data_IF_840634681274
#
_entry.id   IF_840634681274
#
_cell.length_a   1.000
_cell.length_b   1.000
_cell.length_c   1.000
_cell.angle_alpha   90.00
_cell.angle_beta   90.00
_cell.angle_gamma   90.00
#
_symmetry.space_group_name_H-M   'P 1'
#
loop_
_entity.id
_entity.type
_entity.pdbx_description
1 polymer ?
#
# COMPACT_ATOMS: atom_id res chain seq x y z
N UNK A 1 5.09 13.17 25.01
CA UNK A 1 5.61 14.20 23.88
C UNK A 1 7.06 14.61 23.39
N UNK A 2 7.66 15.07 24.50
CA UNK A 2 8.72 15.84 24.42
C UNK A 2 9.66 14.16 23.91
N UNK A 3 9.03 13.11 25.06
CA UNK A 3 10.63 12.34 24.81
C UNK A 3 10.26 11.39 23.79
N UNK A 4 9.08 11.50 22.76
CA UNK A 4 8.93 10.55 21.66
C UNK A 4 9.63 11.08 20.52
N UNK A 5 9.65 12.69 20.64
CA UNK A 5 10.54 12.92 19.43
C UNK A 5 12.11 12.43 19.52
N UNK A 6 12.47 12.32 20.16
CA UNK A 6 14.06 12.23 20.84
C UNK A 6 14.10 10.61 19.88
N UNK A 7 13.21 9.75 19.47
CA UNK A 7 13.55 9.08 18.89
C UNK A 7 13.47 8.90 17.45
N UNK A 8 13.02 9.94 17.37
CA UNK A 8 13.20 10.39 15.79
C UNK A 8 14.41 10.77 15.03
N UNK A 9 15.41 10.10 13.85
CA UNK A 9 16.26 10.69 13.51
C UNK A 9 15.73 11.98 12.73
N UNK A 10 14.57 12.00 11.91
CA UNK A 10 13.92 12.96 10.63
C UNK A 10 12.57 13.14 11.28
N UNK A 11 11.76 14.01 11.40
CA UNK A 11 10.16 14.07 11.60
C UNK A 11 9.73 14.89 11.09
N UNK A 12 8.74 14.89 9.30
CA UNK A 12 8.46 16.05 8.59
C UNK A 12 6.70 15.87 8.75
N UNK A 13 6.20 17.32 9.06
CA UNK A 13 4.58 17.16 9.06
C UNK A 13 4.19 18.21 7.90
N UNK A 14 3.37 17.80 7.37
CA UNK A 14 2.86 18.20 5.97
C UNK A 14 1.43 18.26 5.85
N UNK A 15 0.13 18.76 5.53
CA UNK A 15 -1.10 18.87 5.73
C UNK A 15 -1.56 18.91 3.81
N UNK A 16 -2.68 18.06 3.79
CA UNK A 16 -2.75 17.98 2.34
C UNK A 16 -4.49 18.44 2.81
N UNK A 17 -5.13 19.40 1.85
CA UNK A 17 -6.36 19.75 1.57
C UNK A 17 -7.28 18.67 1.62
N UNK A 18 -7.01 17.51 0.83
CA UNK A 18 -7.96 16.79 0.78
C UNK A 18 -7.20 15.28 1.80
N UNK A 19 -7.72 14.40 2.97
CA UNK A 19 -7.23 13.20 2.97
C UNK A 19 -6.91 12.27 1.85
N UNK A 20 -6.52 11.65 2.21
CA UNK A 20 -5.76 11.07 1.45
C UNK A 20 -5.54 9.47 1.84
N UNK A 21 -6.16 7.75 1.02
CA UNK A 21 -5.75 6.85 1.40
C UNK A 21 -4.85 5.78 0.24
N UNK A 22 -4.21 6.77 -0.38
CA UNK A 22 -3.52 6.22 -1.04
C UNK A 22 -2.23 6.63 -1.19
N UNK A 23 -0.87 6.63 -1.49
CA UNK A 23 -0.21 7.07 -1.47
C UNK A 23 1.58 5.96 -2.62
N UNK A 24 1.45 6.51 -3.73
CA UNK A 24 2.29 5.62 -4.44
C UNK A 24 3.49 6.59 -4.89
N UNK A 25 4.70 5.89 -4.93
CA UNK A 25 5.96 6.49 -5.24
C UNK A 25 5.78 6.53 -6.99
N UNK A 26 7.10 7.91 -7.62
CA UNK A 26 6.63 8.05 -8.32
C UNK A 26 8.18 8.49 -8.77
N UNK A 27 9.00 7.02 -9.83
CA UNK A 27 10.53 7.18 -9.31
C UNK A 27 11.01 7.05 -7.60
N UNK A 28 11.43 7.90 -7.73
CA UNK A 28 12.68 8.22 -6.37
C UNK A 28 12.09 9.28 -6.03
N UNK A 29 11.96 10.54 -6.30
CA UNK A 29 11.53 11.97 -5.84
C UNK A 29 10.24 12.28 -5.35
N UNK A 30 9.12 11.81 -6.03
CA UNK A 30 8.04 12.00 -6.36
C UNK A 30 7.00 11.08 -5.21
N UNK A 31 5.87 11.07 -4.83
CA UNK A 31 5.00 10.76 -4.79
C UNK A 31 3.63 11.05 -5.62
N UNK A 32 2.62 10.43 -5.64
CA UNK A 32 1.06 10.20 -6.16
C UNK A 32 0.36 10.27 -4.69
N UNK A 33 -0.67 11.38 -4.56
CA UNK A 33 -1.85 10.95 -4.01
C UNK A 33 -2.91 11.41 -4.24
N UNK A 34 -3.98 11.03 -3.15
CA UNK A 34 -5.40 11.27 -4.30
C UNK A 34 -6.23 11.48 -3.40
N UNK A 35 -7.65 11.80 -3.45
CA UNK A 35 -8.65 12.54 -2.74
C UNK A 35 -9.79 11.16 -2.30
N UNK A 36 -10.26 11.03 -1.31
CA UNK A 36 -11.85 9.23 -1.18
C UNK A 36 -12.69 9.53 -1.12
N UNK A 37 -13.14 11.47 -0.84
CA UNK A 37 -13.99 11.78 -0.64
C UNK A 37 -15.34 11.68 -1.44
N UNK A 38 -16.42 10.31 -1.50
CA UNK A 38 -17.97 10.54 -2.03
C UNK A 38 -18.54 11.69 -2.74
N UNK A 39 -18.20 12.54 -1.94
CA UNK A 39 -19.16 13.67 -1.88
C UNK A 39 -18.69 15.31 -2.70
N UNK A 40 -17.69 15.15 -3.09
CA UNK A 40 -16.85 16.32 -4.18
C UNK A 40 -16.01 16.16 -4.87
N UNK A 41 -15.48 16.79 -5.90
CA UNK A 41 -13.84 16.55 -6.52
C UNK A 41 -12.73 16.15 -6.00
N UNK A 42 -12.47 15.29 -6.07
CA UNK A 42 -10.65 14.51 -5.81
C UNK A 42 -9.87 15.37 -6.41
N UNK A 43 -9.00 15.68 -5.94
CA UNK A 43 -7.83 16.28 -6.28
C UNK A 43 -6.68 14.49 -6.32
N UNK A 44 -5.92 14.91 -7.17
CA UNK A 44 -5.24 13.84 -8.09
C UNK A 44 -3.62 14.37 -7.91
N UNK A 45 -2.70 14.45 -7.01
CA UNK A 45 -1.39 15.49 -6.61
C UNK A 45 -0.31 14.17 -7.16
N UNK A 46 0.45 14.49 -7.85
CA UNK A 46 1.84 14.50 -7.55
C UNK A 46 2.64 15.60 -6.93
N UNK A 47 3.24 15.22 -6.09
CA UNK A 47 4.42 15.98 -4.87
C UNK A 47 5.66 15.55 -5.23
N UNK A 48 6.61 16.42 -5.18
CA UNK A 48 8.16 16.30 -4.93
C UNK A 48 8.25 16.53 -3.42
N UNK A 49 9.02 15.26 -3.09
CA UNK A 49 9.75 15.32 -1.65
C UNK A 49 10.54 16.27 -1.41
N UNK A 50 10.76 16.99 -0.30
CA UNK A 50 12.01 18.04 -0.57
C UNK A 50 12.97 17.59 -0.15
N UNK A 51 13.91 17.91 -0.87
CA UNK A 51 15.39 17.62 -1.53
C UNK A 51 16.35 17.06 -0.33
N UNK A 52 15.71 17.82 1.31
CA UNK A 52 16.46 17.23 1.86
C UNK A 52 16.26 15.57 2.43
N UNK A 53 14.84 15.51 2.36
CA UNK A 53 14.39 14.13 2.43
C UNK A 53 14.62 12.99 1.04
N UNK A 54 15.17 13.26 0.26
CA UNK A 54 15.57 12.41 -0.54
C UNK A 54 17.00 12.15 -1.28
N UNK A 55 17.94 12.77 -0.80
CA UNK A 55 19.28 12.52 -0.95
C UNK A 55 19.92 11.50 0.02
N UNK A 56 21.06 10.98 -1.00
CA UNK A 56 21.84 10.12 -0.54
C UNK A 56 23.16 10.54 0.08
N UNK A 57 23.65 11.48 -0.20
CA UNK A 57 24.54 12.08 0.61
C UNK A 57 24.94 13.75 -0.08
N UNK A 58 25.67 14.23 1.08
CA UNK A 58 26.30 15.60 0.93
C UNK A 58 25.33 17.02 1.79
N UNK A 59 25.39 17.79 2.93
CA UNK A 59 24.34 18.75 3.43
C UNK A 59 25.17 20.10 2.20
N UNK A 60 23.93 20.29 1.77
CA UNK A 60 24.00 21.67 1.22
C UNK A 60 22.55 22.56 1.86
N UNK A 61 23.03 23.96 2.15
CA UNK A 61 21.75 24.87 2.82
C UNK A 61 20.60 24.48 1.59
N UNK A 62 20.05 23.14 2.04
CA UNK A 62 18.54 22.84 0.95
C UNK A 62 17.41 24.29 1.78
N UNK A 63 16.96 25.22 0.82
CA UNK A 63 16.21 26.03 1.39
C UNK A 63 14.71 25.87 1.28
N UNK A 64 14.37 24.54 0.70
CA UNK A 64 12.91 23.67 0.35
C UNK A 64 12.70 22.88 1.95
N UNK A 65 11.25 23.33 2.24
CA UNK A 65 11.37 22.41 3.57
C UNK A 65 9.67 21.78 2.84
N UNK A 66 8.72 22.08 1.95
CA UNK A 66 7.79 21.60 1.97
C UNK A 66 7.76 20.58 0.66
N UNK A 67 6.23 20.12 0.84
CA UNK A 67 5.91 19.55 -0.51
C UNK A 67 5.46 20.50 -1.48
N UNK A 68 6.37 19.93 -2.53
CA UNK A 68 6.07 20.80 -3.72
C UNK A 68 5.23 20.17 -4.84
N UNK A 69 3.73 20.49 -5.01
CA UNK A 69 2.77 20.26 -6.40
C UNK A 69 3.95 19.84 -7.86
N UNK A 70 4.10 19.03 -8.32
CA UNK A 70 4.39 19.00 -9.79
C UNK A 70 3.41 18.91 -10.60
N UNK A 71 2.34 18.02 -10.45
CA UNK A 71 1.47 17.83 -11.26
C UNK A 71 -0.29 17.74 -10.19
N UNK A 72 -1.21 18.33 -10.95
CA UNK A 72 -2.69 17.95 -10.32
C UNK A 72 -3.36 17.67 -11.51
N UNK A 73 -4.70 16.95 -10.89
CA UNK A 73 -5.56 16.51 -11.63
C UNK A 73 -6.74 16.36 -11.20
N UNK A 74 -8.08 16.18 -11.40
CA UNK A 74 -9.32 16.25 -10.45
C UNK A 74 -9.99 14.49 -11.08
N UNK A 75 -10.57 14.23 -10.47
CA UNK A 75 -11.23 12.82 -10.36
C UNK A 75 -12.79 13.49 -10.00
N UNK A 76 -14.08 13.23 -10.53
CA UNK A 76 -14.99 12.95 -9.89
C UNK A 76 -15.16 11.74 -9.41
N UNK A 77 -14.86 10.71 -8.88
CA UNK A 77 -14.62 9.79 -8.63
C UNK A 77 -13.62 9.40 -7.23
N UNK A 78 -14.27 9.22 -5.91
CA UNK A 78 -13.35 9.04 -4.93
C UNK A 78 -12.13 7.70 -5.34
N UNK A 79 -10.76 8.00 -4.78
CA UNK A 79 -9.58 7.25 -5.23
C UNK A 79 -9.49 6.03 -4.39
N UNK A 80 -9.28 5.02 -4.73
CA UNK A 80 -9.02 3.33 -3.69
C UNK A 80 -8.44 2.92 -3.95
N UNK A 81 -8.13 2.63 -5.20
CA UNK A 81 -6.19 2.38 -5.44
C UNK A 81 -5.48 3.39 -6.38
N UNK A 82 -4.64 3.18 -6.02
CA UNK A 82 -3.92 4.46 -7.43
C UNK A 82 -2.21 3.51 -7.56
N UNK A 83 -2.17 3.29 -8.83
CA UNK A 83 -1.02 2.79 -9.02
C UNK A 83 0.29 3.39 -10.33
N UNK A 84 0.93 3.51 -9.99
CA UNK A 84 2.31 4.05 -11.11
C UNK A 84 2.32 2.98 -12.03
N UNK A 85 3.15 3.20 -13.42
CA UNK A 85 3.32 2.71 -14.31
C UNK A 85 4.48 2.70 -14.44
N UNK A 86 5.32 1.65 -14.03
CA UNK A 86 7.02 1.88 -14.52
C UNK A 86 7.69 2.20 -15.37
N UNK A 87 8.08 3.02 -15.79
CA UNK A 87 8.90 3.61 -16.98
C UNK A 87 8.03 4.43 -17.95
N UNK A 88 6.93 4.93 -17.40
CA UNK A 88 5.81 5.76 -18.11
C UNK A 88 5.38 6.45 -17.05
N UNK A 89 4.90 7.93 -17.97
CA UNK A 89 4.56 8.94 -17.34
C UNK A 89 2.77 8.98 -16.90
N UNK A 90 2.25 7.72 -16.38
CA UNK A 90 0.95 7.08 -16.58
C UNK A 90 0.90 6.82 -14.94
N UNK A 91 -0.50 6.64 -14.63
CA UNK A 91 -1.24 6.06 -13.37
C UNK A 91 -2.20 6.01 -13.72
N UNK A 92 -2.81 4.96 -12.55
CA UNK A 92 -3.93 3.86 -12.81
C UNK A 92 -5.03 4.48 -11.67
N UNK A 93 -6.07 4.96 -11.11
CA UNK A 93 -7.11 4.75 -10.34
C UNK A 93 -8.29 3.61 -10.68
N UNK A 94 -8.52 3.23 -9.50
CA UNK A 94 -9.50 2.77 -9.21
C UNK A 94 -11.20 3.62 -7.97
N UNK A 95 -12.08 3.43 -8.33
CA UNK A 95 -13.15 3.78 -7.41
C UNK A 95 -14.18 2.59 -7.05
N UNK A 96 -14.70 2.70 -5.84
CA UNK A 96 -15.99 1.93 -5.26
C UNK A 96 -17.14 1.86 -6.19
N UNK A 97 -17.46 0.45 -6.61
CA UNK A 97 -18.84 0.47 -7.69
C UNK A 97 -18.44 0.89 -9.20
N UNK A 98 -17.47 1.57 -9.32
CA UNK A 98 -17.47 2.01 -10.67
C UNK A 98 -17.05 1.12 -12.08
N UNK A 99 -16.98 -0.14 -11.92
CA UNK A 99 -16.44 -1.07 -12.87
C UNK A 99 -15.20 -0.59 -13.97
N UNK A 100 -14.76 0.35 -13.60
CA UNK A 100 -13.48 0.88 -14.05
C UNK A 100 -12.31 1.38 -13.47
N UNK A 101 -11.06 1.15 -14.29
CA UNK A 101 -9.87 0.98 -13.89
C UNK A 101 -9.53 2.83 -15.09
N UNK A 102 -9.51 3.73 -14.39
CA UNK A 102 -9.17 5.07 -15.14
C UNK A 102 -7.35 5.41 -15.37
N UNK A 103 -7.39 5.58 -16.73
CA UNK A 103 -5.80 5.78 -16.87
C UNK A 103 -5.70 7.15 -17.04
N UNK A 104 -4.34 7.68 -16.15
CA UNK A 104 -4.44 9.55 -16.37
C UNK A 104 -3.32 9.33 -16.46
N UNK A 105 -2.61 10.24 -17.59
CA UNK A 105 -1.69 11.06 -17.70
C UNK A 105 -0.64 12.04 -17.14
N UNK A 106 0.23 11.80 -16.59
CA UNK A 106 1.29 12.72 -16.21
C UNK A 106 1.54 13.19 -16.95
N UNK A 107 1.17 15.12 -17.08
CA UNK A 107 2.19 15.57 -18.04
C UNK A 107 3.39 15.78 -17.84
N UNK A 108 4.25 16.36 -19.26
CA UNK A 108 5.55 16.32 -18.96
C UNK A 108 5.82 17.87 -18.10
N UNK A 109 7.35 17.87 -17.94
CA UNK A 109 7.77 18.94 -17.05
C UNK A 109 7.34 20.41 -17.46
N UNK A 110 7.00 20.84 -19.26
CA UNK A 110 6.02 22.46 -18.99
C UNK A 110 4.50 21.90 -18.82
N UNK A 111 4.10 21.05 -18.24
CA UNK A 111 3.01 21.02 -18.01
C UNK A 111 2.60 20.51 -16.79
N UNK A 112 1.54 21.29 -16.00
CA UNK A 112 1.42 21.17 -15.09
C UNK A 112 0.12 20.20 -14.33
N UNK A 113 -0.55 19.44 -14.81
CA UNK A 113 -1.75 18.86 -15.18
C UNK A 113 -1.92 17.64 -15.93
N UNK A 114 -2.50 16.56 -14.45
CA UNK A 114 -2.70 14.97 -14.53
C UNK A 114 -4.16 14.91 -15.19
N UNK A 115 -3.89 14.19 -16.37
CA UNK A 115 -5.74 14.19 -17.47
C UNK A 115 -5.83 12.80 -17.52
N UNK A 116 -6.82 12.23 -17.14
CA UNK A 116 -7.61 11.26 -18.11
C UNK A 116 -7.36 10.51 -19.31
N UNK A 117 -6.87 9.51 -19.48
CA UNK A 117 -6.43 9.30 -21.39
C UNK A 117 -7.76 8.16 -21.91
N UNK A 118 -7.76 7.58 -21.02
CA UNK A 118 -8.50 5.92 -21.28
C UNK A 118 -9.11 5.45 -20.12
N UNK A 119 -9.76 4.40 -20.36
CA UNK A 119 -10.48 3.59 -19.25
C UNK A 119 -10.43 1.90 -19.30
N UNK A 120 -9.99 0.97 -18.96
CA UNK A 120 -10.13 -0.45 -18.76
C UNK A 120 -11.32 -1.18 -18.30
N UNK A 121 -12.18 -1.96 -19.06
CA UNK A 121 -13.28 -2.39 -18.04
C UNK A 121 -12.97 -3.20 -16.84
N UNK A 122 -13.52 -3.68 -15.79
CA UNK A 122 -13.01 -4.01 -14.56
C UNK A 122 -14.75 -4.87 -14.44
N UNK A 123 -14.85 -5.74 -14.54
CA UNK A 123 -16.13 -7.23 -14.21
C UNK A 123 -16.21 -6.21 -12.21
N UNK A 124 -16.70 -5.76 -11.92
CA UNK A 124 -16.45 -5.15 -10.58
C UNK A 124 -18.61 -5.50 -9.72
N UNK A 125 -18.17 -6.37 -8.63
CA UNK A 125 -18.92 -6.24 -7.89
C UNK A 125 -19.33 -5.23 -6.81
N UNK A 126 -21.05 -5.13 -6.46
CA UNK A 126 -21.59 -3.95 -5.96
C UNK A 126 -20.75 -3.64 -4.14
N UNK A 127 -20.31 -4.83 -3.68
CA UNK A 127 -19.52 -4.74 -3.30
C UNK A 127 -18.19 -4.56 -2.51
N UNK A 128 -17.23 -3.83 -3.77
CA UNK A 128 -16.05 -3.83 -3.46
C UNK A 128 -15.18 -2.79 -4.37
N UNK A 129 -13.71 -2.53 -4.78
CA UNK A 129 -13.57 -1.81 -5.60
C UNK A 129 -12.02 -2.48 -6.40
N UNK A 130 -11.86 -2.49 -7.48
CA UNK A 130 -10.58 -3.04 -8.35
C UNK A 130 -9.75 -2.60 -7.96
N UNK A 131 -9.06 -4.29 -7.06
CA UNK A 131 -7.70 -4.18 -7.02
C UNK A 131 -7.05 -3.78 -8.22
N UNK A 132 -5.53 -3.64 -8.04
CA UNK A 132 -5.05 -3.33 -8.93
C UNK A 132 -3.03 -3.66 -8.66
N UNK A 133 -1.84 -4.26 -9.61
CA UNK A 133 -0.82 -4.33 -9.61
C UNK A 133 -0.62 -4.46 -10.77
N UNK A 134 0.70 -3.48 -10.91
CA UNK A 134 1.44 -3.26 -12.14
C UNK A 134 2.37 -3.96 -12.49
N UNK A 135 2.77 -5.19 -13.29
CA UNK A 135 4.01 -5.88 -14.10
C UNK A 135 5.07 -4.22 -14.19
N UNK A 136 5.94 -5.13 -13.76
CA UNK A 136 8.05 -4.32 -14.37
C UNK A 136 7.91 -5.12 -15.65
N UNK A 137 7.32 -4.67 -17.10
CA UNK A 137 7.67 -5.05 -17.77
C UNK A 137 7.70 -4.13 -18.70
N UNK A 138 8.24 -4.30 -20.49
CA UNK A 138 8.58 -3.62 -21.01
C UNK A 138 7.35 -3.25 -21.83
N UNK A 139 6.14 -3.67 -22.07
CA UNK A 139 5.08 -3.80 -22.32
C UNK A 139 4.05 -3.18 -21.10
N UNK A 140 3.51 -1.97 -21.36
CA UNK A 140 2.52 -1.41 -19.95
C UNK A 140 1.30 -2.14 -19.68
N UNK A 141 0.81 -2.84 -18.70
CA UNK A 141 -0.11 -3.77 -18.14
C UNK A 141 -0.28 -3.33 -16.85
N UNK A 142 -1.83 -3.75 -16.77
CA UNK A 142 -2.35 -3.87 -15.52
C UNK A 142 -2.98 -5.20 -15.19
N UNK A 143 -2.72 -5.76 -13.83
CA UNK A 143 -3.15 -6.94 -13.49
C UNK A 143 -4.53 -6.48 -12.50
N UNK A 144 -5.69 -6.53 -12.97
CA UNK A 144 -6.87 -6.27 -12.12
C UNK A 144 -8.04 -7.18 -12.12
N UNK A 145 -8.61 -6.84 -10.68
CA UNK A 145 -9.67 -7.50 -10.59
C UNK A 145 -10.83 -6.96 -8.83
N UNK A 146 -12.04 -7.85 -8.86
CA UNK A 146 -12.42 -7.02 -7.58
C UNK A 146 -12.69 -8.45 -6.82
N UNK A 147 -12.75 -9.55 -7.41
CA UNK A 147 -13.06 -11.05 -6.81
C UNK A 147 -12.54 -11.99 -7.49
N UNK A 148 -11.84 -12.92 -6.77
CA UNK A 148 -10.62 -13.91 -7.23
C UNK A 148 -11.40 -14.56 -8.66
N UNK A 149 -12.46 -14.89 -9.46
CA UNK A 149 -12.92 -15.20 -10.50
C UNK A 149 -13.15 -14.32 -11.14
N UNK A 150 -12.41 -12.31 -11.18
CA UNK A 150 -12.41 -12.08 -12.15
C UNK A 150 -11.23 -11.04 -12.51
N UNK A 151 -10.16 -11.73 -11.95
CA UNK A 151 -9.33 -11.49 -12.32
C UNK A 151 -8.43 -11.11 -13.51
N UNK A 152 -7.37 -10.18 -13.92
CA UNK A 152 -7.60 -10.23 -15.60
C UNK A 152 -6.10 -9.20 -15.50
N UNK A 153 -5.14 -9.65 -16.91
CA UNK A 153 -4.29 -8.44 -17.29
C UNK A 153 -4.70 -8.21 -18.35
N UNK A 154 -4.86 -6.69 -18.29
CA UNK A 154 -4.99 -6.20 -19.51
C UNK A 154 -3.57 -5.33 -20.29
N UNK A 155 -3.46 -5.38 -20.92
CA UNK A 155 -2.60 -4.13 -21.52
C UNK A 155 -3.00 -2.89 -22.10
N UNK A 156 -2.31 -1.76 -20.94
CA UNK A 156 -2.70 -0.47 -21.09
C UNK A 156 -2.98 0.79 -22.38
N UNK A 157 -2.38 0.21 -23.48
CA UNK A 157 -2.36 1.04 -25.19
C UNK A 157 -3.53 0.91 -25.70
N UNK A 158 -3.28 -0.63 -25.54
CA UNK A 158 -4.37 -1.51 -26.70
C UNK A 158 -5.90 -1.80 -25.93
N UNK A 159 -5.76 -1.86 -24.89
CA UNK A 159 -7.09 -1.75 -23.64
C UNK A 159 -7.29 -3.91 -24.46
N UNK A 160 -5.87 -4.37 -24.87
CA UNK A 160 -6.35 -5.60 -24.89
C UNK A 160 -6.24 -6.55 -23.46
N UNK A 161 -7.21 -7.73 -23.45
CA UNK A 161 -7.05 -8.51 -22.29
C UNK A 161 -6.18 -9.37 -22.59
N UNK A 162 -4.70 -9.59 -22.39
CA UNK A 162 -3.70 -10.69 -22.26
C UNK A 162 -4.06 -11.86 -21.53
N UNK A 163 -4.53 -11.72 -20.54
CA UNK A 163 -4.50 -13.17 -19.90
C UNK A 163 -6.29 -12.79 -18.85
N UNK A 164 -6.92 -14.18 -18.54
CA UNK A 164 -7.69 -14.27 -17.39
C UNK A 164 -7.76 -15.65 -16.65
N UNK A 165 -6.99 -14.91 -15.22
CA UNK A 165 -7.33 -16.35 -14.31
C UNK A 165 -9.23 -16.95 -14.19
N UNK A 166 -8.86 -18.28 -14.81
CA UNK A 166 -10.16 -18.83 -14.24
C UNK A 166 -10.03 -19.45 -12.67
N UNK A 167 -10.71 -19.01 -11.74
CA UNK A 167 -11.30 -19.35 -10.46
C UNK A 167 -12.63 -19.87 -10.06
N UNK A 168 -12.73 -20.76 -9.19
CA UNK A 168 -14.46 -20.99 -9.11
C UNK A 168 -14.87 -20.46 -7.74
N UNK A 169 -13.31 -19.40 -7.00
CA UNK A 169 -14.25 -18.10 -6.27
C UNK A 169 -14.66 -17.45 -6.38
N UNK A 170 -15.75 -16.95 -6.00
CA UNK A 170 -16.07 -15.46 -5.88
C UNK A 170 -16.46 -14.52 -5.03
N UNK A 171 -15.24 -15.06 -4.13
CA UNK A 171 -14.67 -13.94 -2.95
C UNK A 171 -14.30 -12.69 -3.06
N UNK A 172 -14.64 -11.71 -2.52
CA UNK A 172 -13.89 -10.51 -2.87
C UNK A 172 -12.48 -10.19 -2.19
N UNK A 173 -11.56 -9.74 -3.47
CA UNK A 173 -9.99 -9.53 -2.94
C UNK A 173 -10.11 -8.39 -2.07
N UNK A 174 -8.70 -8.58 -1.32
CA UNK A 174 -8.38 -7.88 0.10
C UNK A 174 -6.72 -7.57 -1.01
N UNK A 175 -5.86 -8.21 -1.72
CA UNK A 175 -4.79 -7.88 -2.27
C UNK A 175 -4.49 -8.08 -3.29
N UNK A 176 -3.85 -7.62 -4.14
CA UNK A 176 -3.18 -8.36 -5.63
C UNK A 176 -1.88 -7.82 -5.70
N UNK A 177 -0.99 -8.77 -5.67
CA UNK A 177 0.82 -8.13 -6.03
C UNK A 177 1.67 -9.03 -6.99
N UNK A 178 2.30 -9.04 -7.77
CA UNK A 178 3.45 -9.59 -8.32
C UNK A 178 4.90 -9.87 -7.50
N UNK A 179 5.19 -11.25 -7.40
CA UNK A 179 6.20 -12.11 -6.93
C UNK A 179 7.30 -11.31 -8.10
N UNK A 180 6.98 -11.66 -8.96
CA UNK A 180 7.94 -11.26 -10.51
C UNK A 180 7.54 -10.86 -11.67
N UNK A 181 7.97 -11.16 -12.94
CA UNK A 181 7.06 -10.47 -14.16
C UNK A 181 6.16 -11.45 -14.46
N UNK A 182 6.17 -12.54 -14.56
CA UNK A 182 4.71 -13.57 -14.80
C UNK A 182 4.06 -14.04 -13.44
N UNK A 183 4.67 -14.63 -12.57
CA UNK A 183 3.83 -14.33 -11.06
C UNK A 183 3.14 -13.66 -10.47
N UNK A 184 2.40 -13.77 -9.74
CA UNK A 184 1.69 -12.85 -8.81
C UNK A 184 0.29 -13.43 -7.93
N UNK A 185 0.25 -13.01 -6.94
CA UNK A 185 -0.29 -13.19 -5.23
C UNK A 185 -1.89 -12.36 -5.51
N UNK A 186 -2.90 -13.63 -5.32
CA UNK A 186 -4.14 -13.32 -5.06
C UNK A 186 -4.62 -13.55 -3.50
N UNK A 187 -5.05 -12.52 -2.76
CA UNK A 187 -5.08 -12.61 -1.36
C UNK A 187 -6.69 -12.44 -1.09
N UNK A 188 -8.10 -13.50 -0.96
CA UNK A 188 -9.17 -13.07 -0.38
C UNK A 188 -9.25 -12.14 0.89
N UNK A 189 -10.96 -11.30 1.13
CA UNK A 189 -11.26 -11.11 2.29
C UNK A 189 -10.83 -12.30 3.34
N UNK A 190 -10.98 -13.39 3.17
CA UNK A 190 -11.40 -14.78 3.91
C UNK A 190 -10.19 -15.44 4.26
N UNK A 191 -8.79 -14.95 3.41
CA UNK A 191 -7.30 -15.36 4.19
C UNK A 191 -6.67 -16.77 3.03
N UNK A 192 -7.96 -16.92 2.25
CA UNK A 192 -7.41 -17.37 0.86
C UNK A 192 -5.90 -16.90 0.01
N UNK A 193 -5.15 -17.72 -0.14
CA UNK A 193 -3.90 -17.28 -0.74
C UNK A 193 -3.54 -18.34 -2.26
N UNK A 194 -3.85 -17.55 -3.48
CA UNK A 194 -3.46 -18.06 -4.39
C UNK A 194 -2.47 -17.58 -5.17
N UNK A 195 -1.34 -18.32 -6.07
CA UNK A 195 -0.47 -18.30 -7.09
C UNK A 195 -1.05 -18.65 -7.93
N UNK A 196 -0.72 -17.81 -9.01
CA UNK A 196 -0.92 -17.55 -11.16
C UNK A 196 0.67 -17.32 -11.56
N UNK A 197 0.33 -18.13 -12.31
CA UNK A 197 1.58 -17.60 -13.41
C UNK A 197 0.87 -16.92 -14.96
N UNK A 198 1.44 -16.08 -15.15
CA UNK A 198 0.29 -15.27 -16.66
C UNK A 198 0.28 -16.74 -17.93
N UNK A 199 1.49 -17.15 -17.68
CA UNK A 199 1.99 -17.94 -18.63
C UNK A 199 1.18 -19.52 -18.92
N UNK A 200 0.47 -19.62 -17.33
CA UNK A 200 -0.52 -21.07 -17.49
C UNK A 200 -1.60 -20.66 -17.26
N UNK A 201 -2.85 -21.38 -17.77
CA UNK A 201 -4.51 -20.75 -17.88
C UNK A 201 -4.92 -21.47 -16.11
N UNK A 202 -3.88 -22.02 -15.40
CA UNK A 202 -4.18 -22.64 -13.88
C UNK A 202 -3.44 -22.35 -13.00
N UNK A 203 -4.41 -22.39 -11.57
CA UNK A 203 -3.79 -22.30 -10.59
C UNK A 203 -2.37 -22.73 -10.41
N UNK A 204 -1.39 -22.06 -10.00
CA UNK A 204 0.22 -23.21 -9.18
C UNK A 204 0.06 -23.15 -8.47
N UNK A 205 -0.37 -23.03 -7.37
CA UNK A 205 -0.63 -22.93 -5.88
C UNK A 205 -1.75 -22.38 -4.95
N UNK A 206 -2.24 -22.87 -4.14
CA UNK A 206 -2.78 -22.47 -3.53
C UNK A 206 -2.91 -22.75 -1.78
N UNK A 207 -3.46 -22.10 -0.99
CA UNK A 207 -3.33 -22.21 0.67
C UNK A 207 -4.41 -21.17 1.28
N UNK A 208 -4.20 -21.65 2.39
CA UNK A 208 -5.30 -20.20 3.94
C UNK A 208 -4.86 -19.98 4.67
N UNK A 209 -4.67 -18.61 5.31
CA UNK A 209 -4.69 -18.45 6.52
C UNK A 209 -5.19 -18.69 7.76
N UNK A 210 -5.78 -19.43 7.35
CA UNK A 210 -6.85 -20.16 8.35
C UNK A 210 -6.51 -20.58 10.06
N UNK A 211 -5.51 -19.04 10.13
CA UNK A 211 -5.67 -19.55 11.58
C UNK A 211 -6.70 -19.31 12.52
N UNK A 212 -6.56 -19.48 14.20
CA UNK A 212 -7.77 -19.26 14.91
C UNK A 212 -8.11 -17.70 14.85
N UNK A 213 -8.07 -17.07 13.72
CA UNK A 213 -9.20 -15.72 13.21
C UNK A 213 -10.20 -16.06 13.14
N UNK A 214 -11.33 -15.30 13.57
CA UNK A 214 -13.04 -15.06 13.51
C UNK A 214 -13.18 -15.43 12.14
N UNK A 215 -14.59 -16.43 11.80
CA UNK A 215 -14.34 -15.98 10.14
C UNK A 215 -15.02 -14.95 9.64
N UNK A 216 -15.45 -13.67 10.63
CA UNK A 216 -15.53 -12.95 9.57
C UNK A 216 -14.41 -11.37 9.64
N UNK A 217 -12.87 -12.30 9.90
CA UNK A 217 -11.74 -11.61 9.62
C UNK A 217 -11.49 -11.51 8.38
N UNK A 218 -11.24 -10.08 8.16
CA UNK A 218 -10.71 -9.52 6.40
C UNK A 218 -8.90 -9.76 6.59
N UNK A 219 -8.11 -10.38 5.47
CA UNK A 219 -7.19 -10.10 5.24
C UNK A 219 -6.72 -9.61 4.10
N UNK A 220 -5.57 -9.05 3.90
CA UNK A 220 -4.82 -8.35 2.87
C UNK A 220 -2.88 -8.98 2.81
N UNK A 221 -2.89 -8.98 1.63
CA UNK A 221 -0.88 -9.49 1.90
C UNK A 221 -0.51 -8.82 0.99
N UNK A 222 1.07 -8.65 0.79
CA UNK A 222 1.68 -8.34 0.93
C UNK A 222 3.13 -9.18 -0.01
N UNK A 223 3.79 -8.91 -0.64
CA UNK A 223 5.24 -9.74 -0.94
C UNK A 223 6.50 -8.73 -1.36
N UNK A 224 7.73 -9.38 -0.60
CA UNK A 224 9.17 -8.85 -0.59
C UNK A 224 9.43 -8.86 -1.90
N UNK A 225 9.37 -7.77 -3.44
CA UNK A 225 9.90 -8.28 -4.89
C UNK A 225 11.21 -8.71 -4.08
N UNK A 226 11.59 -10.43 -4.94
CA UNK A 226 12.59 -10.48 -5.33
C UNK A 226 12.91 -11.73 -4.11
N UNK A 227 12.25 -11.73 -3.42
CA UNK A 227 11.99 -12.59 -1.95
C UNK A 227 10.78 -13.50 -2.30
N UNK A 228 10.56 -14.72 -1.29
CA UNK A 228 9.77 -15.68 -1.10
C UNK A 228 8.89 -15.59 -0.32
N UNK A 229 9.03 -14.43 0.44
CA UNK A 229 8.13 -14.39 1.62
C UNK A 229 6.78 -13.29 1.75
N UNK A 230 5.61 -14.25 1.73
CA UNK A 230 4.44 -13.36 1.76
C UNK A 230 3.86 -12.73 2.70
N UNK A 231 3.97 -11.60 3.47
CA UNK A 231 3.26 -11.44 4.79
C UNK A 231 1.74 -10.85 4.85
N UNK A 232 1.09 -11.15 5.67
CA UNK A 232 -0.42 -11.34 4.86
C UNK A 232 -0.85 -10.64 6.59
N UNK A 233 -1.56 -9.96 7.16
CA UNK A 233 -2.23 -8.87 7.52
C UNK A 233 -3.74 -9.25 7.97
N UNK A 234 -4.37 -9.69 9.28
CA UNK A 234 -5.76 -9.81 9.29
C UNK A 234 -6.33 -8.61 10.29
N UNK A 235 -7.95 -8.37 10.10
CA UNK A 235 -8.21 -7.54 10.56
C UNK A 235 -8.22 -7.56 12.22
N UNK A 236 -8.27 -8.83 12.72
CA UNK A 236 -7.42 -8.67 14.22
C UNK A 236 -6.79 -8.58 14.41
N UNK A 237 -5.42 -8.07 13.21
CA UNK A 237 -4.09 -7.65 13.92
C UNK A 237 -3.55 -8.91 13.66
N UNK A 238 -3.41 -10.10 13.64
CA UNK A 238 -2.81 -11.50 13.05
C UNK A 238 -1.82 -10.96 11.87
N UNK A 239 -0.54 -11.32 12.04
CA UNK A 239 0.19 -10.87 11.21
C UNK A 239 0.90 -12.33 10.88
N UNK A 240 1.37 -12.53 9.74
CA UNK A 240 1.45 -14.33 9.13
C UNK A 240 2.55 -14.19 7.95
N UNK A 241 3.68 -14.78 8.18
CA UNK A 241 5.03 -14.64 7.24
C UNK A 241 4.64 -15.81 6.62
N UNK A 242 4.36 -16.40 4.96
CA UNK A 242 4.57 -17.65 4.45
C UNK A 242 5.59 -17.44 3.57
N UNK A 243 5.78 -19.22 3.10
CA UNK A 243 7.26 -19.14 1.76
C UNK A 243 6.03 -19.42 0.16
N UNK A 244 6.18 -18.73 -0.57
CA UNK A 244 5.76 -19.03 -1.72
C UNK A 244 5.38 -20.18 -2.07
N UNK A 245 6.36 -20.79 -1.78
CA UNK A 245 6.79 -22.16 -2.16
C UNK A 245 5.79 -23.23 -1.60
N UNK A 246 5.06 -23.13 -0.24
CA UNK A 246 4.63 -23.70 0.50
C UNK A 246 3.38 -23.10 1.23
N UNK A 247 2.34 -22.46 0.51
CA UNK A 247 1.60 -22.02 1.01
C UNK A 247 0.02 -22.34 2.24
N UNK A 248 0.43 -23.53 2.59
CA UNK A 248 -0.11 -24.16 4.14
C UNK A 248 0.17 -24.30 4.83
N UNK A 249 1.80 -24.05 5.26
CA UNK A 249 2.24 -23.53 6.32
C UNK A 249 2.73 -22.09 6.70
N UNK A 250 2.49 -21.79 7.94
CA UNK A 250 2.85 -20.61 8.19
C UNK A 250 4.44 -20.61 8.66
N UNK A 251 5.18 -19.73 8.05
CA UNK A 251 6.87 -19.52 8.73
C UNK A 251 6.81 -18.74 9.95
N UNK A 252 6.40 -17.84 10.13
CA UNK A 252 5.83 -16.53 11.32
C UNK A 252 5.38 -16.44 11.57
N UNK A 253 4.56 -16.66 12.78
CA UNK A 253 3.24 -15.62 13.17
C UNK A 253 3.59 -14.73 14.40
N UNK A 254 2.68 -13.84 14.14
CA UNK A 254 2.20 -13.12 15.65
C UNK A 254 1.10 -12.35 15.26
N UNK A 255 0.81 -11.53 16.99
CA UNK A 255 -0.81 -11.14 16.92
C UNK A 255 -0.05 -9.49 17.44
N UNK A 256 -0.66 -8.40 16.40
CA UNK A 256 0.05 -7.29 16.42
C UNK A 256 -1.00 -6.83 17.59
N UNK A 257 -0.20 -5.57 18.47
CA UNK A 257 -0.80 -4.67 19.01
C UNK A 257 -2.04 -3.60 18.80
N UNK A 258 -3.50 -4.17 18.62
CA UNK A 258 -4.55 -3.72 17.83
C UNK A 258 -5.33 -3.38 18.93
N UNK A 259 -6.22 -1.82 18.91
CA UNK A 259 -6.76 -1.40 20.22
C UNK A 259 -8.39 -1.95 19.44
N UNK A 260 -8.26 -2.07 18.13
CA UNK A 260 -9.62 -1.80 17.65
C UNK A 260 -9.54 -2.99 16.52
N UNK A 261 -10.87 -3.50 16.12
CA UNK A 261 -10.85 -4.88 15.19
C UNK A 261 -10.85 -3.35 13.92
N UNK A 262 -10.82 -4.07 12.56
CA UNK A 262 -10.67 -3.30 11.29
C UNK A 262 -11.90 -3.99 10.56
N UNK A 263 -13.02 -3.18 9.53
CA UNK A 263 -13.79 -2.85 9.11
C UNK A 263 -13.10 -3.69 7.63
N UNK A 264 -14.14 -3.65 6.71
CA UNK A 264 -13.25 -4.22 5.32
C UNK A 264 -13.21 -3.26 4.26
N UNK A 265 -13.82 -2.04 4.97
CA UNK A 265 -13.49 -0.94 4.12
C UNK A 265 -11.88 0.01 4.70
N UNK A 266 -11.67 -1.08 5.72
CA UNK A 266 -10.44 -0.74 6.57
C UNK A 266 -9.04 0.31 5.85
N UNK A 267 -8.63 0.64 6.60
CA UNK A 267 -7.01 1.08 5.79
C UNK A 267 -6.06 0.62 6.05
N UNK A 268 -5.98 -0.87 6.53
CA UNK A 268 -5.36 -2.08 7.07
C UNK A 268 -4.27 -1.98 5.83
N UNK A 269 -3.00 -1.84 6.36
CA UNK A 269 -1.93 -1.87 5.49
C UNK A 269 -0.54 -2.33 5.88
N UNK A 270 -0.06 -3.48 5.32
CA UNK A 270 1.24 -4.35 5.41
C UNK A 270 2.43 -3.76 4.28
N UNK A 271 3.53 -3.62 4.80
CA UNK A 271 4.38 -3.41 3.90
C UNK A 271 6.08 -3.57 4.11
N UNK A 272 6.62 -4.84 3.45
CA UNK A 272 7.78 -5.11 3.59
C UNK A 272 8.64 -3.84 3.47
N UNK A 273 9.80 -4.17 4.19
CA UNK A 273 10.83 -2.63 4.24
C UNK A 273 11.56 -3.18 2.65
N UNK A 274 11.87 -2.04 2.02
CA UNK A 274 12.41 -2.50 1.05
C UNK A 274 14.07 -2.72 1.12
N UNK A 275 14.66 -2.52 2.11
CA UNK A 275 16.18 -2.34 2.26
C UNK A 275 16.72 -2.46 3.95
N UNK A 276 15.36 -2.39 4.93
CA UNK A 276 15.86 -2.85 5.83
C UNK A 276 14.93 -4.39 6.31
N UNK A 277 16.28 -5.17 5.80
CA UNK A 277 16.14 -6.53 6.00
C UNK A 277 15.17 -7.24 7.41
N UNK A 278 14.34 -8.30 7.01
CA UNK A 278 13.58 -8.87 7.64
C UNK A 278 12.41 -8.09 9.00
N UNK A 279 12.28 -7.02 8.15
CA UNK A 279 11.09 -5.69 8.98
C UNK A 279 10.20 -5.40 7.91
N UNK A 280 9.13 -5.48 8.78
CA UNK A 280 7.78 -5.03 8.11
C UNK A 280 6.55 -3.80 8.89
N UNK A 281 5.86 -3.22 7.85
CA UNK A 281 5.57 -2.31 8.85
C UNK A 281 3.75 -2.57 8.62
N UNK A 282 2.90 -2.17 10.36
CA UNK A 282 1.84 -2.39 9.93
C UNK A 282 0.94 -1.26 10.32
N UNK A 283 -0.38 -0.73 9.60
CA UNK A 283 -1.15 0.54 10.41
C UNK A 283 -2.56 -0.11 9.41
N UNK A 284 -3.35 0.81 9.80
CA UNK A 284 -5.14 1.01 9.24
C UNK A 284 -5.58 0.73 10.79
N UNK A 285 -5.11 0.90 11.67
CA UNK A 285 -6.29 0.16 12.98
C UNK A 285 -6.20 1.68 13.75
N UNK A 286 -5.40 2.21 14.03
CA UNK A 286 -5.58 3.69 14.60
C UNK A 286 -4.47 4.72 14.46
N UNK A 287 -4.22 5.96 14.69
CA UNK A 287 -3.31 6.73 14.66
C UNK A 287 -1.61 6.29 14.89
N UNK A 288 -1.64 5.10 14.61
CA UNK A 288 -0.14 4.38 14.38
C UNK A 288 0.37 3.93 13.20
N UNK A 289 2.09 3.61 13.51
CA UNK A 289 2.29 2.95 11.87
C UNK A 289 3.26 2.22 13.72
N UNK A 290 3.50 0.91 12.93
CA UNK A 290 3.75 -0.28 14.08
C UNK A 290 5.05 -1.01 12.95
N UNK A 291 6.69 -0.73 13.20
CA UNK A 291 7.69 -1.53 12.66
C UNK A 291 8.16 -2.61 13.72
N UNK A 292 7.76 -4.07 12.53
CA UNK A 292 8.65 -5.35 13.36
C UNK A 292 9.69 -5.63 12.98
N UNK A 293 10.64 -6.18 13.76
CA UNK A 293 11.26 -7.20 13.39
C UNK A 293 11.08 -8.46 13.40
N UNK A 294 11.07 -9.51 12.38
CA UNK A 294 10.51 -10.53 11.94
C UNK A 294 11.82 -11.98 12.34
N UNK A 295 12.74 -11.41 12.19
CA UNK A 295 14.42 -12.86 12.41
C UNK A 295 13.91 -13.66 13.27
N UNK A 296 13.14 -12.82 14.60
CA UNK A 296 13.50 -13.78 15.83
C UNK A 296 11.52 -14.53 15.90
N UNK A 297 11.31 -14.54 15.07
CA UNK A 297 9.70 -15.34 15.34
C UNK A 297 9.79 -16.81 14.53
N UNK A 298 8.56 -17.21 15.47
CA UNK A 298 8.32 -18.45 15.11
C UNK A 298 6.92 -18.86 14.72
N UNK A 299 6.57 -19.75 14.52
CA UNK A 299 5.13 -20.40 14.07
C UNK A 299 4.02 -20.01 15.35
N UNK A 300 4.69 -19.48 16.71
CA UNK A 300 3.57 -19.19 17.18
C UNK A 300 2.57 -18.17 17.33
N UNK A 301 1.42 -18.03 17.59
CA UNK A 301 0.91 -16.88 17.23
C UNK A 301 0.91 -16.18 18.42
N UNK A 302 1.68 -15.28 19.11
CA UNK A 302 1.84 -14.39 20.56
C UNK A 302 2.16 -13.22 20.01
N UNK A 303 2.21 -12.22 20.91
CA UNK A 303 2.35 -10.89 20.98
C UNK A 303 3.82 -10.38 20.52
N UNK A 304 4.22 -9.66 19.38
CA UNK A 304 5.52 -9.88 19.85
C UNK A 304 6.07 -8.11 19.87
N UNK A 305 7.19 -7.79 20.16
CA UNK A 305 7.68 -6.81 20.36
C UNK A 305 7.75 -6.12 19.33
N UNK A 306 7.53 -4.67 19.10
CA UNK A 306 7.76 -3.54 18.16
C UNK A 306 9.18 -2.77 18.13
N UNK A 307 9.59 -3.02 16.58
CA UNK A 307 10.93 -2.22 16.63
C UNK A 307 10.62 -0.65 16.91
N UNK A 308 9.79 -0.42 16.30
CA UNK A 308 9.77 1.34 16.24
C UNK A 308 8.16 1.60 16.29
N UNK A 309 7.50 2.25 16.53
CA UNK A 309 5.99 2.78 17.02
C UNK A 309 6.08 4.37 16.52
N UNK A 310 5.40 4.68 15.10
CA UNK A 310 5.53 6.27 14.98
C UNK A 310 4.00 5.98 15.58
N UNK A 311 3.56 7.75 16.25
CA UNK A 311 2.80 7.82 16.65
C UNK A 311 2.05 9.60 16.35
N UNK A 312 2.86 10.07 15.48
CA UNK A 312 2.69 11.25 15.47
C UNK A 312 0.89 11.18 15.22
N UNK A 313 0.14 10.51 13.86
CA UNK A 313 -1.36 11.07 13.58
C UNK A 313 -2.10 11.09 14.93
N UNK A 314 -1.66 9.60 16.37
CA UNK A 314 -2.62 9.86 17.27
C UNK A 314 -2.33 10.81 18.49
N UNK A 315 -0.94 12.11 18.02
CA UNK A 315 -0.50 12.95 19.19
C UNK A 315 -0.67 13.86 18.51
N UNK A 316 -0.86 14.73 17.71
CA UNK A 316 -0.59 16.26 16.68
C UNK A 316 -2.23 16.42 16.88
N UNK A 317 -3.16 16.05 16.74
CA UNK A 317 -5.04 16.58 16.66
C UNK A 317 -5.98 15.73 17.28
N UNK A 318 -7.08 16.21 17.00
CA UNK A 318 -7.99 15.25 16.96
C UNK A 318 -9.08 15.50 15.55
N UNK A 319 -9.37 14.47 15.30
CA UNK A 319 -10.33 15.35 13.94
C UNK A 319 -11.33 15.82 14.05
N UNK A 320 -12.23 16.62 13.41
CA UNK A 320 -13.67 17.04 13.57
C UNK A 320 -14.36 16.88 14.07
N UNK A 321 -14.47 15.32 14.73
CA UNK A 321 -15.40 14.47 15.34
C UNK A 321 -15.20 14.67 16.56
N UNK A 322 -13.62 14.97 17.01
CA UNK A 322 -13.45 14.73 18.14
C UNK A 322 -12.25 13.52 18.08
N UNK A 323 -12.57 12.79 17.27
CA UNK A 323 -11.81 11.17 17.37
C UNK A 323 -10.17 11.28 17.30
N UNK A 324 -9.64 10.55 17.32
CA UNK A 324 -7.78 10.40 16.97
C UNK A 324 -7.89 10.24 15.75
N UNK A 325 -7.49 10.37 14.71
CA UNK A 325 -6.72 10.41 13.36
C UNK A 325 -6.55 9.24 13.24
N UNK A 326 -6.89 8.22 12.05
CA UNK A 326 -6.32 6.51 11.76
C UNK A 326 -5.99 7.25 10.95
N UNK A 327 -4.70 6.16 10.93
CA UNK A 327 -3.51 5.96 9.71
C UNK A 327 -4.54 5.00 8.28
N UNK A 328 -4.42 6.27 7.41
CA UNK A 328 -5.19 5.83 6.31
C UNK A 328 -4.11 4.69 5.03
N UNK A 329 -2.87 4.99 5.23
CA UNK A 329 -1.84 4.08 4.31
C UNK A 329 -0.56 4.83 4.89
N UNK A 330 0.16 3.95 4.92
CA UNK A 330 2.23 4.52 4.66
C UNK A 330 2.61 3.58 2.81
N UNK A 331 3.45 4.00 3.09
CA UNK A 331 4.96 3.73 2.28
C UNK A 331 6.15 3.91 2.50
N UNK A 332 7.18 2.64 2.23
CA UNK A 332 8.74 3.12 2.34
C UNK A 332 9.22 3.70 1.64
N UNK A 333 9.88 4.22 2.03
CA UNK A 333 10.74 5.27 0.42
C UNK A 333 11.90 3.91 -0.12
N UNK A 334 11.64 4.15 -1.48
CA UNK A 334 12.25 2.75 -1.78
C UNK A 334 14.02 2.80 -1.39
N UNK A 335 14.63 3.75 -1.44
CA UNK A 335 16.18 3.38 -0.71
C UNK A 335 16.55 3.71 0.23
N UNK A 336 16.19 4.56 1.03
CA UNK A 336 16.33 5.08 2.95
C UNK A 336 15.46 4.15 3.10
N UNK A 337 16.47 3.58 4.17
CA UNK A 337 16.31 1.84 4.75
C UNK A 337 15.13 2.06 6.08
N UNK A 338 14.69 3.67 6.65
CA UNK A 338 14.42 3.45 8.05
C UNK A 338 13.54 4.95 7.83
N UNK A 339 13.04 5.05 6.32
CA UNK A 339 12.22 6.15 6.48
C UNK A 339 11.14 5.79 5.80
N UNK A 340 9.69 6.39 5.93
CA UNK A 340 8.40 5.99 5.71
C UNK A 340 7.65 7.45 5.57
N UNK A 341 6.67 7.37 4.73
CA UNK A 341 5.59 8.45 4.39
C UNK A 341 4.03 7.56 5.08
N UNK A 342 3.54 8.23 5.60
CA UNK A 342 2.08 7.69 5.88
C UNK A 342 1.41 8.80 6.20
N UNK A 343 0.10 8.66 5.63
CA UNK A 343 -1.43 9.74 6.01
C UNK A 343 -2.16 9.36 6.96
N UNK A 344 -3.15 9.88 7.51
CA UNK A 344 -4.35 10.03 7.99
C UNK A 344 -5.42 10.46 7.49
N UNK A 345 -6.61 10.38 7.70
CA UNK A 345 -7.74 10.82 7.62
C UNK A 345 -8.29 12.07 7.98
N UNK A 346 -7.25 12.80 8.79
CA UNK A 346 -7.46 14.39 8.54
C UNK A 346 -6.89 15.34 8.02
N UNK A 347 -6.30 14.45 7.13
CA UNK A 347 -5.36 15.00 6.10
C UNK A 347 -3.81 15.20 6.34
N UNK A 348 -3.41 14.92 7.42
CA UNK A 348 -2.27 14.69 7.77
C UNK A 348 -1.46 13.84 7.30
N UNK A 349 0.01 13.97 6.97
CA UNK A 349 1.23 13.61 5.95
C UNK A 349 2.50 13.79 6.77
N UNK A 350 2.67 12.54 7.54
CA UNK A 350 4.36 12.28 7.80
C UNK A 350 4.78 12.20 7.22
N UNK A 351 6.57 12.55 7.15
CA UNK A 351 7.70 11.72 6.40
C UNK A 351 8.75 11.73 7.57
N UNK A 352 9.07 10.81 7.77
CA UNK A 352 9.70 10.15 9.20
C UNK A 352 10.63 8.97 9.02
N UNK A 353 12.11 9.04 9.60
CA UNK A 353 12.69 8.41 9.75
C UNK A 353 12.93 8.28 11.55
N UNK A 354 13.98 7.41 12.20
CA UNK A 354 13.86 6.94 13.59
C UNK A 354 15.13 6.42 14.02
N UNK A 355 15.63 6.80 15.10
CA UNK A 355 17.19 6.42 15.32
C UNK A 355 17.58 4.99 15.51
N UNK A 356 18.47 4.45 15.18
CA UNK A 356 18.93 2.71 15.29
C UNK A 356 19.22 2.80 17.00
N UNK A 357 18.48 2.53 17.91
CA UNK A 357 18.99 2.13 19.45
C UNK A 357 20.23 1.51 19.83
N UNK A 358 20.27 0.49 18.63
CA UNK A 358 21.36 -0.51 18.16
C UNK A 358 22.78 -0.27 18.46
N UNK A 359 23.23 1.34 17.89
CA UNK A 359 24.25 2.21 17.46
C UNK A 359 24.64 3.25 18.59
N UNK A 360 24.16 3.16 20.13
CA UNK A 360 24.77 3.68 21.14
C UNK A 360 26.22 3.34 20.92
N UNK A 361 26.90 4.24 20.90
CA UNK A 361 28.09 4.35 21.43
C UNK A 361 28.63 3.79 23.05
#
# INVERSE_FOLDING_TARGET
MVESIRLYKDLHDFELQDPTRVIEWIGEKSICVAGYDGTKTNEILQLLVPQKLQIKENQGLCPERDLKVEHGGFSQYPVYSLKHVPGHSLILTSSPASGLVQVWKIGAEDKDVIRPTSTIQSDVGKDTWTKMAVPVTSSPGVLHGSHMNNVQLTEIESNKQIYTLATLGSEALGSLSFLDENTFLLCGLSGTLMLADIRQSEIASEGSLALSASCNSHWIATVKPGHKDIASLSSEGHIVIIDSRELKTPLKCAKGKVSVSSTPESFMCINWAPRLDGCISVSGFDGTVQIYDTKSWDESLKERDVLFTHKGHAVMGLCEDGGIPQVTCHTWHPWKERTLISAANDGSLHMWDWLDVCTGL
#
